data_IF_310965646291
#
_entry.id   IF_310965646291
#
_cell.length_a   1.000
_cell.length_b   1.000
_cell.length_c   1.000
_cell.angle_alpha   90.00
_cell.angle_beta   90.00
_cell.angle_gamma   90.00
#
_symmetry.space_group_name_H-M   'P 1'
#
loop_
_entity.id
_entity.type
_entity.pdbx_description
1 polymer ?
#
# COMPACT_ATOMS: atom_id res chain seq x y z
N UNK A 1 12.55 9.61 4.58
CA UNK A 1 12.45 8.72 4.95
C UNK A 1 12.88 7.28 3.55
N UNK A 2 13.50 6.04 3.90
CA UNK A 2 13.69 4.87 3.12
C UNK A 2 12.69 3.74 3.13
N UNK A 3 12.64 2.92 2.27
CA UNK A 3 11.97 2.12 2.60
C UNK A 3 12.10 0.75 1.66
N UNK A 4 12.05 -0.45 2.79
CA UNK A 4 12.49 -1.56 1.24
C UNK A 4 11.36 -2.58 1.80
N UNK A 5 11.17 -3.34 0.31
CA UNK A 5 10.13 -4.35 0.52
C UNK A 5 10.57 -5.76 -0.48
N UNK A 6 10.54 -6.58 0.46
CA UNK A 6 10.57 -8.29 0.69
C UNK A 6 9.90 -8.88 -0.44
N UNK A 7 9.85 -9.25 -1.85
CA UNK A 7 8.57 -10.12 -2.31
C UNK A 7 9.14 -11.35 -2.74
N UNK A 8 8.61 -12.23 -2.61
CA UNK A 8 8.57 -13.93 -2.57
C UNK A 8 8.11 -14.73 -3.83
N UNK A 9 8.29 -14.95 -4.77
CA UNK A 9 7.70 -15.38 -6.14
C UNK A 9 8.20 -16.90 -6.30
N UNK A 10 7.29 -18.01 -6.93
CA UNK A 10 8.14 -19.18 -7.38
C UNK A 10 8.72 -18.67 -8.88
N UNK A 11 7.74 -17.68 -9.34
CA UNK A 11 8.72 -17.03 -11.03
C UNK A 11 9.69 -16.15 -10.91
N UNK A 12 10.65 -16.30 -9.07
CA UNK A 12 11.48 -14.97 -9.34
C UNK A 12 12.16 -14.75 -10.35
N UNK A 13 13.12 -15.67 -11.10
CA UNK A 13 13.80 -15.55 -12.01
C UNK A 13 13.22 -15.04 -13.30
N UNK A 14 12.32 -15.00 -13.67
CA UNK A 14 11.50 -14.62 -14.93
C UNK A 14 11.18 -13.07 -14.72
N UNK A 15 10.28 -12.76 -13.45
CA UNK A 15 10.15 -11.44 -12.80
C UNK A 15 11.68 -10.95 -13.08
N UNK A 16 12.64 -11.22 -12.18
CA UNK A 16 14.13 -10.05 -12.47
C UNK A 16 14.53 -10.24 -14.05
N UNK A 17 14.65 -11.26 -14.91
CA UNK A 17 14.73 -11.14 -16.16
C UNK A 17 14.41 -9.74 -16.93
N UNK A 18 12.77 -9.93 -16.56
CA UNK A 18 11.73 -8.92 -16.77
C UNK A 18 11.81 -7.56 -16.65
N UNK A 19 12.60 -7.56 -15.11
CA UNK A 19 12.37 -5.74 -14.62
C UNK A 19 14.32 -5.43 -14.99
N UNK A 20 15.07 -6.21 -15.44
CA UNK A 20 16.29 -5.60 -15.75
C UNK A 20 16.11 -5.65 -17.13
N UNK A 21 15.59 -5.94 -17.78
CA UNK A 21 15.47 -5.82 -19.30
C UNK A 21 14.10 -4.66 -19.38
N UNK A 22 13.19 -4.63 -19.38
CA UNK A 22 12.24 -3.62 -19.34
C UNK A 22 12.43 -2.64 -18.35
N UNK A 23 13.26 -2.50 -17.18
CA UNK A 23 13.22 -1.67 -16.06
C UNK A 23 11.33 -1.38 -15.50
N UNK A 24 10.50 -2.47 -15.86
CA UNK A 24 9.08 -2.25 -14.85
C UNK A 24 8.97 -3.68 -14.18
N UNK A 25 8.00 -3.45 -13.28
CA UNK A 25 7.69 -4.59 -12.76
C UNK A 25 6.78 -5.54 -13.83
N UNK A 26 6.29 -6.63 -13.93
CA UNK A 26 5.24 -7.54 -14.72
C UNK A 26 4.51 -7.19 -14.19
N UNK A 27 2.95 -6.61 -14.60
CA UNK A 27 1.55 -6.54 -14.29
C UNK A 27 1.33 -6.97 -12.99
N UNK A 28 0.76 -8.70 -12.92
CA UNK A 28 0.57 -8.97 -11.93
C UNK A 28 1.33 -8.78 -10.48
N UNK A 29 2.58 -8.81 -11.06
CA UNK A 29 3.24 -8.55 -9.68
C UNK A 29 3.64 -7.23 -9.25
N UNK A 30 3.26 -5.84 -9.95
CA UNK A 30 3.10 -4.91 -9.56
C UNK A 30 2.13 -4.86 -8.92
N UNK A 31 0.66 -5.16 -9.28
CA UNK A 31 -0.33 -4.74 -8.26
C UNK A 31 -0.43 -5.24 -7.19
N UNK A 32 0.79 -6.92 -6.73
CA UNK A 32 0.45 -7.24 -5.55
C UNK A 32 1.75 -6.37 -5.24
N UNK A 33 3.08 -5.89 -5.02
CA UNK A 33 4.15 -5.03 -4.73
C UNK A 33 3.44 -4.24 -4.37
N UNK A 34 2.79 -3.42 -5.07
CA UNK A 34 2.12 -1.90 -4.71
C UNK A 34 1.27 -1.96 -4.00
N UNK A 35 0.20 -2.95 -3.85
CA UNK A 35 -0.84 -3.04 -2.65
C UNK A 35 0.01 -3.08 -1.97
N UNK A 36 1.18 -3.76 -1.46
CA UNK A 36 1.68 -3.66 -0.30
C UNK A 36 2.26 -2.44 0.25
N UNK A 37 3.01 -2.03 -0.29
CA UNK A 37 3.45 -0.13 0.07
C UNK A 37 2.48 0.42 0.39
N UNK A 38 0.76 0.07 -0.70
CA UNK A 38 0.48 1.41 0.08
C UNK A 38 -0.50 1.06 0.91
N UNK A 39 -0.96 0.45 1.61
CA UNK A 39 -1.20 -0.53 3.05
C UNK A 39 -0.39 0.21 3.80
N UNK A 40 1.26 -0.19 3.95
CA UNK A 40 1.95 -0.11 4.76
C UNK A 40 2.07 1.57 4.97
N UNK A 41 2.01 2.63 4.10
CA UNK A 41 2.08 3.97 3.54
C UNK A 41 0.73 4.49 4.40
N UNK A 42 -0.23 4.02 3.89
CA UNK A 42 -1.22 4.81 3.93
C UNK A 42 -1.22 4.50 5.88
N UNK A 43 -1.33 3.08 6.33
CA UNK A 43 -1.27 3.47 7.94
C UNK A 43 -0.93 4.47 8.52
N UNK A 44 0.63 4.53 8.05
CA UNK A 44 1.65 5.64 8.67
C UNK A 44 1.37 7.04 8.37
N UNK A 45 0.89 6.94 6.91
CA UNK A 45 0.26 8.65 6.97
C UNK A 45 -1.11 8.71 7.90
N UNK A 46 -1.89 8.12 7.94
CA UNK A 46 -3.22 8.38 9.38
C UNK A 46 -2.42 9.12 10.61
N UNK A 47 -1.36 8.27 11.49
CA UNK A 47 -0.76 8.94 12.08
C UNK A 47 0.20 9.52 12.16
N UNK A 48 1.02 10.02 11.25
CA UNK A 48 1.62 11.45 10.78
C UNK A 48 -0.08 12.36 10.63
N UNK A 49 -0.75 12.37 9.82
CA UNK A 49 -2.05 13.29 9.44
C UNK A 49 -2.53 13.55 10.91
N UNK A 50 -2.19 12.71 12.19
CA UNK A 50 -3.09 12.56 13.87
C UNK A 50 -1.64 13.96 14.23
N UNK A 51 -0.65 13.42 14.48
CA UNK A 51 0.69 14.06 14.96
C UNK A 51 0.89 15.81 14.47
N UNK A 52 0.31 16.21 13.09
CA UNK A 52 -0.10 17.12 12.82
C UNK A 52 -1.31 17.87 12.72
N UNK A 53 -1.71 17.24 13.41
CA UNK A 53 -3.48 17.31 13.17
C UNK A 53 -4.02 18.06 12.22
N UNK A 54 -3.89 17.47 10.81
CA UNK A 54 -4.52 17.61 9.89
C UNK A 54 -5.85 16.26 9.46
N UNK A 55 -6.34 16.48 8.55
CA UNK A 55 -7.82 15.99 8.69
C UNK A 55 -7.15 14.62 7.42
N UNK A 56 -7.48 13.72 8.34
CA UNK A 56 -7.23 12.12 7.53
C UNK A 56 -7.32 11.90 6.12
N UNK A 57 -6.68 10.79 5.61
CA UNK A 57 -6.49 11.04 4.44
C UNK A 57 -7.51 10.14 3.65
N UNK A 58 -7.90 9.30 4.31
CA UNK A 58 -9.06 8.34 4.35
C UNK A 58 -10.15 8.45 4.86
N UNK A 59 -11.31 7.75 4.77
CA UNK A 59 -12.77 7.33 5.37
C UNK A 59 -12.64 6.93 6.83
N UNK A 60 -12.97 6.82 7.77
CA UNK A 60 -13.09 6.20 8.85
C UNK A 60 -14.63 5.39 9.04
N UNK A 61 -14.41 4.18 9.26
CA UNK A 61 -15.97 3.27 9.46
C UNK A 61 -16.15 4.61 10.30
N UNK A 62 -17.95 4.72 10.45
CA UNK A 62 -18.50 5.46 11.14
C UNK A 62 -19.55 4.45 12.03
N UNK A 63 -19.90 4.84 13.18
CA UNK A 63 -21.09 3.88 13.98
C UNK A 63 -22.28 4.91 13.64
N UNK A 64 -23.23 4.31 13.33
CA UNK A 64 -24.56 5.68 13.25
C UNK A 64 -25.23 4.79 14.71
N UNK A 65 -25.83 6.05 15.55
CA UNK A 65 -26.98 5.51 16.02
C UNK A 65 -27.69 5.28 15.56
N UNK A 66 -29.14 4.17 15.95
CA UNK A 66 -30.16 3.80 15.66
C UNK A 66 -31.26 5.14 15.80
N UNK A 67 -32.01 6.29 14.92
CA UNK A 67 -32.99 6.87 15.11
C UNK A 67 -34.20 5.92 15.94
N UNK A 68 -34.69 6.23 16.99
CA UNK A 68 -35.77 5.43 17.52
C UNK A 68 -36.68 6.66 16.82
N UNK A 69 -37.92 5.60 15.84
CA UNK A 69 -38.88 6.36 15.58
C UNK A 69 -39.78 6.82 15.68
#
# INVERSE_FOLDING_TARGET
>A
MKGEVMYQTKEHEKLLKEWKKEKRLPKEDAVIILNAIFRRCLSKTIGMAEDLQLPPPIRFPVVKAEKKA
#
